data_IF_499181066112
#
_entry.id   IF_499181066112
#
_cell.length_a   1.000
_cell.length_b   1.000
_cell.length_c   1.000
_cell.angle_alpha   90.00
_cell.angle_beta   90.00
_cell.angle_gamma   90.00
#
_symmetry.space_group_name_H-M   'P 1'
#
loop_
_entity.id
_entity.type
_entity.pdbx_description
1 polymer ?
#
# COMPACT_ATOMS: atom_id res chain seq x y z
N UNK A 1 3.79 1.44 -20.91
CA UNK A 1 2.52 2.31 -21.70
C UNK A 1 4.38 3.47 -22.74
N UNK A 2 3.89 3.81 -23.57
CA UNK A 2 5.18 4.42 -24.45
C UNK A 2 4.74 5.62 -23.94
N UNK A 3 6.39 6.49 -23.34
CA UNK A 3 6.21 8.44 -23.25
C UNK A 3 5.44 8.25 -21.51
N UNK A 4 5.65 7.16 -21.07
CA UNK A 4 5.48 7.69 -19.45
C UNK A 4 6.38 6.63 -18.39
N UNK A 5 7.35 7.37 -17.76
CA UNK A 5 8.70 6.71 -17.18
C UNK A 5 8.37 7.65 -15.15
N UNK A 6 8.49 6.96 -14.71
CA UNK A 6 8.68 8.09 -13.42
C UNK A 6 9.92 7.44 -12.42
N UNK A 7 10.58 7.99 -11.81
CA UNK A 7 11.48 7.69 -10.54
C UNK A 7 10.79 7.11 -9.17
N UNK A 8 9.89 7.68 -8.88
CA UNK A 8 9.27 6.95 -8.24
C UNK A 8 8.01 5.74 -8.43
N UNK A 9 8.58 4.67 -7.84
CA UNK A 9 8.04 3.43 -8.19
C UNK A 9 7.20 2.66 -6.97
N UNK A 10 7.25 3.27 -5.69
CA UNK A 10 6.90 2.85 -4.95
C UNK A 10 5.87 3.34 -4.21
N UNK A 11 4.85 4.99 -4.87
CA UNK A 11 3.97 5.68 -4.59
C UNK A 11 3.62 6.14 -6.09
N UNK A 12 2.46 5.80 -6.48
CA UNK A 12 2.07 5.95 -7.95
C UNK A 12 1.28 7.88 -8.05
N UNK A 13 1.04 7.96 -9.49
CA UNK A 13 0.90 9.12 -9.58
C UNK A 13 -0.53 9.51 -8.84
N UNK A 14 -1.06 8.55 -9.03
CA UNK A 14 -2.56 8.64 -8.56
C UNK A 14 -2.60 8.35 -6.98
N UNK A 15 -1.76 8.34 -5.89
CA UNK A 15 -1.76 8.17 -4.56
C UNK A 15 -1.52 6.54 -3.91
N UNK A 16 -1.79 5.66 -4.95
CA UNK A 16 -1.63 4.68 -4.82
C UNK A 16 0.14 3.99 -4.01
N UNK A 17 -0.15 3.28 -3.03
CA UNK A 17 1.32 2.48 -2.35
C UNK A 17 1.90 1.41 -3.12
N UNK A 18 2.13 1.37 -4.66
CA UNK A 18 2.46 0.32 -5.26
C UNK A 18 3.66 -0.55 -4.98
N UNK A 19 4.34 0.15 -3.95
CA UNK A 19 5.14 -0.83 -3.01
C UNK A 19 4.89 -1.62 -1.76
N UNK A 20 3.43 -1.36 -1.44
CA UNK A 20 3.04 -2.62 -1.29
C UNK A 20 1.65 -3.17 -1.72
N UNK A 21 1.79 -3.36 -3.20
CA UNK A 21 1.00 -3.69 -3.65
C UNK A 21 1.59 -5.20 -4.26
N UNK A 22 0.90 -6.51 -3.86
CA UNK A 22 1.07 -7.78 -4.34
C UNK A 22 1.75 -8.20 -5.61
N UNK A 23 1.39 -7.26 -6.36
CA UNK A 23 1.78 -7.88 -7.80
C UNK A 23 3.33 -7.09 -7.90
N UNK A 24 3.17 -5.98 -7.63
CA UNK A 24 4.59 -5.77 -7.15
C UNK A 24 5.97 -6.38 -6.67
N UNK A 25 5.58 -6.68 -5.74
CA UNK A 25 6.22 -7.69 -4.51
C UNK A 25 6.21 -9.29 -5.17
N UNK A 26 5.43 -9.76 -6.25
CA UNK A 26 5.49 -10.64 -6.96
C UNK A 26 6.86 -10.77 -8.31
N UNK A 27 6.55 -9.74 -8.80
CA UNK A 27 7.66 -8.95 -9.40
C UNK A 27 7.01 -8.56 -11.39
N UNK A 28 5.73 -8.88 -10.85
CA UNK A 28 4.48 -9.10 -12.25
C UNK A 28 4.35 -7.72 -12.63
N UNK A 29 4.55 -6.48 -11.40
CA UNK A 29 4.36 -5.08 -11.67
C UNK A 29 5.55 -4.20 -11.77
N UNK A 30 5.78 -3.65 -12.10
CA UNK A 30 7.01 -2.58 -12.29
C UNK A 30 6.91 -1.37 -11.40
N UNK A 31 5.94 -1.43 -10.87
CA UNK A 31 5.31 0.07 -10.55
C UNK A 31 4.85 1.19 -11.44
N UNK A 32 3.95 2.15 -10.81
CA UNK A 32 3.40 3.26 -11.67
C UNK A 32 4.24 3.94 -12.19
N UNK A 33 4.59 3.93 -14.14
CA UNK A 33 5.86 4.23 -14.63
C UNK A 33 7.40 3.66 -14.92
N UNK A 34 6.84 2.35 -14.48
CA UNK A 34 8.29 1.58 -14.39
C UNK A 34 8.61 1.03 -15.90
N UNK A 35 7.87 1.17 -16.71
CA UNK A 35 7.73 0.41 -17.65
C UNK A 35 6.96 -1.38 -18.24
N UNK A 36 7.50 -1.75 -18.81
CA UNK A 36 7.65 -3.08 -20.01
C UNK A 36 6.56 -3.80 -18.06
N UNK A 37 5.33 -4.39 -18.68
CA UNK A 37 4.37 -4.82 -17.23
C UNK A 37 3.33 -3.94 -16.89
N UNK A 38 3.20 -2.98 -16.83
CA UNK A 38 2.29 -1.86 -16.76
C UNK A 38 1.36 -1.88 -17.95
N UNK A 39 0.40 -2.14 -17.40
CA UNK A 39 -1.16 -2.11 -18.09
C UNK A 39 -1.41 -0.58 -18.72
N UNK A 40 -2.70 -0.43 -19.12
CA UNK A 40 -2.63 0.59 -19.60
C UNK A 40 -3.47 1.70 -18.71
N UNK A 41 -3.49 2.59 -18.27
CA UNK A 41 -4.00 3.67 -17.20
C UNK A 41 -4.75 4.79 -17.74
N UNK A 42 -5.45 5.43 -17.80
CA UNK A 42 -6.37 6.32 -18.15
C UNK A 42 -5.78 7.42 -17.67
N UNK A 43 -5.27 7.40 -16.22
CA UNK A 43 -4.97 8.34 -15.33
C UNK A 43 -3.04 9.10 -15.88
N UNK A 44 -2.23 7.83 -16.35
CA UNK A 44 -1.06 8.07 -16.79
C UNK A 44 -0.99 8.67 -17.70
N UNK A 45 -2.51 8.50 -18.86
CA UNK A 45 -2.56 9.23 -20.35
C UNK A 45 -2.75 10.40 -19.90
N UNK A 46 -3.57 10.63 -18.91
CA UNK A 46 -3.94 12.10 -18.41
C UNK A 46 -2.83 12.86 -18.43
N UNK A 47 -1.93 12.38 -17.22
CA UNK A 47 -0.71 13.28 -16.92
C UNK A 47 -0.07 13.86 -18.15
N UNK A 48 0.21 13.34 -18.93
CA UNK A 48 0.79 13.46 -20.00
C UNK A 48 0.45 14.74 -21.13
N UNK A 49 -1.10 14.64 -21.23
CA UNK A 49 -1.60 15.75 -21.27
C UNK A 49 -1.98 17.10 -20.47
N UNK A 50 -1.49 17.04 -19.10
CA UNK A 50 -0.86 18.49 -18.01
C UNK A 50 -0.04 18.26 -17.50
N UNK A 51 1.05 18.62 -18.56
CA UNK A 51 2.55 19.22 -18.62
C UNK A 51 3.49 18.20 -17.55
N UNK A 52 3.06 16.38 -17.65
CA UNK A 52 3.71 15.33 -17.50
C UNK A 52 3.21 15.46 -15.34
N UNK A 53 2.49 15.57 -15.21
CA UNK A 53 2.44 15.91 -13.66
C UNK A 53 3.20 14.54 -13.06
N UNK A 54 4.07 14.78 -11.75
CA UNK A 54 4.62 13.70 -11.03
C UNK A 54 3.84 13.00 -10.53
N UNK A 55 2.36 14.17 -9.95
CA UNK A 55 1.57 13.33 -9.05
C UNK A 55 0.10 14.20 -9.39
N UNK A 56 -0.93 13.44 -9.21
CA UNK A 56 -2.24 13.98 -9.80
C UNK A 56 -2.41 15.22 -8.75
N UNK A 57 -2.32 15.27 -7.59
CA UNK A 57 -2.18 16.30 -6.71
C UNK A 57 -1.65 17.63 -6.90
N UNK A 58 -0.87 17.56 -7.98
CA UNK A 58 -0.30 18.61 -8.58
C UNK A 58 -0.57 19.56 -9.93
N UNK A 59 -1.50 18.79 -10.24
CA UNK A 59 -2.22 19.30 -11.49
C UNK A 59 -3.09 20.21 -10.84
N UNK A 60 -3.30 21.72 -12.16
CA UNK A 60 -3.84 22.64 -11.35
C UNK A 60 -5.59 22.49 -11.09
N UNK A 61 -5.97 21.36 -11.65
CA UNK A 61 -7.84 21.25 -12.18
C UNK A 61 -7.47 20.19 -10.85
N UNK A 62 -6.60 19.79 -9.55
CA UNK A 62 -6.68 18.92 -8.67
C UNK A 62 -7.53 19.40 -7.78
N UNK A 63 -8.36 18.81 -6.44
CA UNK A 63 -9.07 17.49 -6.97
C UNK A 63 -9.82 17.63 -7.96
N UNK A 64 -10.02 16.96 -9.44
CA UNK A 64 -10.47 16.86 -10.70
C UNK A 64 -12.27 15.82 -10.65
N UNK A 65 -12.63 16.28 -11.33
CA UNK A 65 -13.84 14.72 -11.76
C UNK A 65 -13.75 13.05 -11.87
N UNK A 66 -12.25 13.03 -12.20
CA UNK A 66 -11.70 11.73 -11.89
C UNK A 66 -11.40 11.19 -10.20
N UNK A 67 -11.62 12.04 -9.46
CA UNK A 67 -11.17 11.89 -8.15
C UNK A 67 -12.71 11.74 -7.24
N UNK A 68 -13.96 12.15 -8.02
CA UNK A 68 -14.90 12.03 -7.62
C UNK A 68 -15.16 10.40 -7.79
N UNK A 69 -15.93 9.57 -6.57
CA UNK A 69 -15.71 7.89 -6.67
C UNK A 69 -14.66 7.37 -7.35
N UNK A 70 -13.27 7.99 -6.92
CA UNK A 70 -12.59 6.64 -7.34
C UNK A 70 -12.32 5.38 -6.76
N UNK A 71 -12.46 5.21 -5.64
CA UNK A 71 -13.21 4.41 -4.30
C UNK A 71 -13.85 3.52 -4.13
N UNK A 72 -14.75 2.85 -5.31
CA UNK A 72 -16.13 2.27 -5.46
C UNK A 72 -15.56 0.63 -4.86
N UNK A 73 -14.06 0.18 -5.50
CA UNK A 73 -13.99 -1.40 -5.54
C UNK A 73 -12.10 -1.00 -5.52
N UNK A 74 -12.02 -2.18 -5.27
CA UNK A 74 -10.31 -2.47 -4.46
C UNK A 74 -10.12 -3.33 -6.18
N UNK A 75 -8.96 -3.26 -6.66
CA UNK A 75 -8.31 -4.16 -7.56
C UNK A 75 -7.45 -5.35 -6.91
N UNK A 76 -6.16 -5.39 -7.13
CA UNK A 76 -5.53 -6.67 -6.58
C UNK A 76 -4.48 -5.41 -5.16
N UNK A 77 -4.62 -3.97 -5.35
CA UNK A 77 -4.44 -2.94 -4.24
C UNK A 77 -5.70 -2.28 -3.59
N UNK A 78 -5.68 -1.65 -2.32
CA UNK A 78 -6.52 -1.30 -1.76
C UNK A 78 -6.77 0.30 -2.16
N UNK A 79 -8.02 0.57 -2.65
CA UNK A 79 -7.92 2.20 -3.33
C UNK A 79 -8.25 2.89 -1.56
N UNK A 80 -8.96 1.90 -0.68
CA UNK A 80 -9.49 2.81 0.42
C UNK A 80 -8.62 3.70 1.31
N UNK A 81 -7.04 3.46 0.95
CA UNK A 81 -6.37 4.74 1.66
C UNK A 81 -5.81 5.64 0.18
N UNK A 82 -6.25 5.58 -0.42
CA UNK A 82 -5.79 6.32 -1.35
C UNK A 82 -5.61 7.76 -1.41
N UNK A 83 -6.57 8.46 -0.90
CA UNK A 83 -7.38 10.21 -0.91
C UNK A 83 -6.52 10.52 0.49
N UNK A 84 -6.42 9.31 1.33
CA UNK A 84 -5.65 9.82 2.88
C UNK A 84 -4.13 9.63 2.67
N UNK A 85 -3.51 9.21 1.42
CA UNK A 85 -2.37 8.44 1.23
C UNK A 85 -1.39 9.66 0.77
N UNK A 86 -2.90 9.69 -0.40
CA UNK A 86 -2.23 12.02 -1.01
C UNK A 86 -2.46 13.02 -0.31
N UNK A 87 -3.21 12.79 0.56
CA UNK A 87 -3.26 13.95 1.75
C UNK A 87 -2.52 14.08 2.70
N UNK A 88 -2.03 12.70 3.01
CA UNK A 88 -0.53 12.69 4.01
C UNK A 88 0.43 12.99 3.39
N UNK A 89 0.83 12.78 2.13
CA UNK A 89 1.98 13.21 0.91
C UNK A 89 1.91 14.55 0.64
N UNK A 90 0.82 15.06 0.47
CA UNK A 90 0.40 16.98 0.38
C UNK A 90 0.98 17.38 1.60
N UNK A 91 0.77 16.79 2.98
CA UNK A 91 0.76 17.80 4.10
C UNK A 91 2.31 17.39 4.25
N UNK A 92 3.46 16.48 4.53
CA UNK A 92 4.59 16.18 4.52
C UNK A 92 5.24 15.94 3.86
N UNK A 93 5.05 16.41 2.44
CA UNK A 93 6.10 15.87 1.15
C UNK A 93 6.80 14.99 0.50
N UNK A 94 6.32 14.57 -0.33
CA UNK A 94 6.84 13.28 -0.87
C UNK A 94 8.22 12.37 -0.40
N UNK A 95 9.18 12.96 -0.13
CA UNK A 95 10.35 12.52 0.55
C UNK A 95 9.77 12.07 1.83
N UNK A 96 9.52 12.52 3.05
CA UNK A 96 8.64 12.38 4.01
C UNK A 96 7.86 11.11 4.46
N UNK A 97 7.10 11.09 2.61
CA UNK A 97 6.29 10.43 2.57
C UNK A 97 6.79 8.86 2.34
N UNK A 98 7.54 9.11 0.86
CA UNK A 98 8.43 7.69 1.09
C UNK A 98 9.25 7.72 1.21
N UNK A 99 9.37 7.78 2.99
CA UNK A 99 10.22 7.21 3.66
C UNK A 99 9.38 6.91 4.72
N UNK A 100 8.11 7.04 5.19
CA UNK A 100 7.20 5.94 5.77
C UNK A 100 6.82 4.96 5.01
N UNK A 101 6.48 5.19 3.41
CA UNK A 101 6.64 4.08 2.74
C UNK A 101 7.44 2.61 2.90
N UNK A 102 8.57 3.94 2.91
CA UNK A 102 10.10 2.63 2.83
C UNK A 102 9.80 1.62 4.06
N UNK A 103 9.61 2.24 4.80
CA UNK A 103 9.49 1.72 6.39
C UNK A 103 8.53 0.67 6.39
N UNK A 104 7.01 0.79 5.86
CA UNK A 104 5.99 -0.42 5.49
C UNK A 104 6.37 -1.37 4.56
N UNK A 105 7.07 -0.96 3.75
CA UNK A 105 7.70 -1.87 2.62
C UNK A 105 8.95 -3.16 3.16
N UNK A 106 9.98 -2.18 4.21
CA UNK A 106 10.45 -3.31 5.25
C UNK A 106 9.64 -4.21 6.24
N UNK A 107 8.49 -3.85 6.73
CA UNK A 107 7.96 -4.38 7.45
C UNK A 107 7.44 -5.54 6.88
N UNK A 108 6.86 -5.05 5.46
CA UNK A 108 5.91 -6.41 4.86
C UNK A 108 7.01 -7.37 4.45
N UNK A 109 8.17 -7.01 3.56
CA UNK A 109 9.20 -8.41 3.33
C UNK A 109 9.89 -8.59 4.75
N UNK A 110 9.72 -8.51 5.80
CA UNK A 110 10.16 -9.35 7.02
C UNK A 110 8.95 -9.86 7.33
N UNK A 111 7.53 -9.16 7.50
CA UNK A 111 6.71 -9.92 7.47
C UNK A 111 6.51 -11.41 6.80
N UNK A 112 6.81 -11.46 5.76
CA UNK A 112 6.54 -12.23 4.20
C UNK A 112 7.57 -13.00 4.36
N UNK A 113 8.87 -12.55 5.03
CA UNK A 113 10.04 -13.74 5.35
C UNK A 113 10.32 -14.58 6.75
N UNK A 114 9.62 -14.07 7.50
CA UNK A 114 9.63 -14.40 8.91
C UNK A 114 8.41 -15.12 9.23
N UNK A 115 7.24 -14.74 8.92
CA UNK A 115 5.99 -14.82 9.40
C UNK A 115 5.03 -15.26 8.26
N UNK A 116 5.35 -16.30 7.10
CA UNK A 116 4.49 -16.79 6.08
C UNK A 116 4.18 -18.15 6.00
N UNK A 117 2.95 -18.30 6.44
CA UNK A 117 2.17 -19.51 6.22
C UNK A 117 1.53 -19.91 4.62
N UNK A 118 1.65 -18.67 3.75
CA UNK A 118 1.81 -19.14 2.34
C UNK A 118 0.34 -18.57 1.52
N UNK A 119 -0.84 -18.18 2.68
CA UNK A 119 -1.93 -17.56 2.62
C UNK A 119 -2.03 -15.68 3.01
N UNK A 120 -1.21 -15.47 3.90
CA UNK A 120 -0.69 -13.98 4.42
C UNK A 120 -0.71 -12.98 3.87
N UNK A 121 0.05 -13.18 2.73
CA UNK A 121 0.03 -12.01 1.66
C UNK A 121 -0.54 -11.10 1.28
N UNK A 122 -1.86 -11.40 1.22
CA UNK A 122 -2.93 -10.12 0.90
C UNK A 122 -2.93 -9.57 1.61
N UNK A 123 -3.45 -10.59 2.98
CA UNK A 123 -3.60 -9.47 4.62
C UNK A 123 -2.92 -8.73 5.17
N UNK A 124 -1.05 -8.93 4.76
CA UNK A 124 -0.09 -8.23 5.71
C UNK A 124 0.18 -6.99 4.35
N UNK A 125 -0.22 -7.24 2.78
CA UNK A 125 -0.09 -6.11 2.09
C UNK A 125 -1.66 -5.06 2.51
N UNK A 126 -2.73 -5.38 3.24
CA UNK A 126 -3.89 -4.76 3.17
C UNK A 126 -3.64 -3.62 4.52
N UNK A 127 -3.04 -4.63 5.66
CA UNK A 127 -2.46 -4.54 7.11
C UNK A 127 -1.42 -2.93 7.15
N UNK A 128 -0.47 -3.30 5.79
CA UNK A 128 1.02 -2.50 5.56
C UNK A 128 0.10 -1.19 4.72
N UNK A 129 -1.16 -0.90 4.29
CA UNK A 129 -1.71 -0.12 3.11
C UNK A 129 -2.81 0.94 3.99
N UNK A 130 -3.46 0.32 5.28
CA UNK A 130 -4.63 0.65 6.14
C UNK A 130 -4.26 1.21 7.15
N UNK A 131 -3.91 0.16 8.57
CA UNK A 131 -3.59 0.67 9.85
C UNK A 131 -2.40 1.40 9.96
N UNK A 132 -2.26 2.40 10.96
CA UNK A 132 -0.83 3.35 11.16
C UNK A 132 -0.12 2.91 11.31
N UNK A 133 1.27 3.63 10.76
CA UNK A 133 2.43 2.86 10.81
C UNK A 133 3.30 3.05 12.27
N UNK A 134 3.11 3.92 13.21
CA UNK A 134 3.23 3.66 14.52
C UNK A 134 2.56 2.89 15.39
N UNK A 135 1.53 2.29 15.32
CA UNK A 135 0.81 1.37 15.94
C UNK A 135 1.40 -0.22 15.10
N UNK A 136 1.82 -0.23 14.20
CA UNK A 136 2.14 -1.46 13.47
C UNK A 136 3.79 -1.61 14.49
N UNK A 137 4.80 -0.40 14.57
CA UNK A 137 5.74 -0.43 14.82
C UNK A 137 5.72 -0.66 16.27
N UNK A 138 4.51 -0.11 17.17
CA UNK A 138 4.61 -0.56 18.45
C UNK A 138 4.19 -2.02 18.48
N UNK A 139 3.03 -2.62 18.22
CA UNK A 139 2.90 -4.03 18.33
C UNK A 139 3.27 -5.06 17.62
N UNK A 140 4.14 -4.86 16.52
CA UNK A 140 5.58 -5.55 16.09
C UNK A 140 6.81 -5.43 17.43
N UNK A 141 7.20 -4.50 17.90
CA UNK A 141 8.10 -4.29 18.86
C UNK A 141 7.71 -5.16 20.04
N UNK A 142 6.66 -5.02 20.69
CA UNK A 142 5.78 -5.78 21.51
C UNK A 142 6.03 -7.14 21.44
N UNK A 143 5.44 -7.70 20.39
CA UNK A 143 5.34 -8.69 20.08
C UNK A 143 6.71 -10.05 19.89
N UNK A 144 7.51 -9.04 18.92
CA UNK A 144 9.22 -9.93 18.59
C UNK A 144 10.05 -10.07 19.70
N UNK A 145 9.72 -9.68 20.70
CA UNK A 145 10.73 -9.63 21.73
C UNK A 145 10.07 -10.39 22.40
N UNK A 146 8.74 -10.88 22.48
CA UNK A 146 8.50 -11.61 23.79
C UNK A 146 9.13 -12.95 23.59
N UNK A 147 9.93 -13.70 24.79
CA UNK A 147 10.40 -14.97 24.55
C UNK A 147 9.45 -16.28 24.30
N UNK A 148 8.37 -16.14 24.71
CA UNK A 148 7.01 -16.77 24.42
C UNK A 148 6.80 -16.89 22.92
N UNK A 149 6.97 -15.76 21.80
CA UNK A 149 6.26 -15.41 20.87
C UNK A 149 7.69 -16.28 20.05
N UNK A 150 8.92 -16.24 20.35
CA UNK A 150 10.31 -16.44 19.53
C UNK A 150 10.29 -17.99 19.73
N UNK A 151 9.91 -18.74 20.63
CA UNK A 151 9.91 -20.30 20.63
C UNK A 151 8.34 -20.57 19.58
N UNK A 152 7.59 -19.92 19.39
CA UNK A 152 6.03 -20.60 18.83
C UNK A 152 7.08 -21.13 16.85
N UNK A 153 5.95 -22.34 17.25
CA UNK A 153 6.17 -22.77 15.68
C UNK A 153 5.83 -21.72 14.47
N UNK A 154 6.21 -21.13 13.67
CA UNK A 154 5.94 -20.18 12.35
C UNK A 154 4.47 -19.96 12.31
N UNK A 155 4.12 -21.05 11.82
CA UNK A 155 2.36 -21.60 11.96
C UNK A 155 1.73 -20.65 13.19
N UNK A 156 2.08 -20.61 13.91
CA UNK A 156 1.57 -20.48 15.47
C UNK A 156 1.94 -18.27 15.22
N UNK A 157 3.12 -18.23 14.94
CA UNK A 157 3.52 -16.39 14.91
C UNK A 157 2.54 -15.84 13.94
N UNK A 158 2.38 -16.93 13.32
CA UNK A 158 1.66 -16.27 11.95
C UNK A 158 -0.20 -15.99 12.49
N UNK A 159 -0.61 -16.32 13.07
CA UNK A 159 -1.44 -16.39 13.69
C UNK A 159 -1.65 -15.76 14.57
N UNK A 160 -1.02 -15.40 15.61
CA UNK A 160 -0.76 -14.12 16.91
C UNK A 160 -0.35 -13.30 15.77
N UNK A 161 0.48 -12.83 14.90
CA UNK A 161 0.27 -11.64 14.32
C UNK A 161 -1.04 -10.97 13.36
N UNK A 162 -1.37 -12.06 12.72
CA UNK A 162 -2.76 -11.82 12.10
C UNK A 162 -3.58 -11.45 13.17
N UNK A 163 -3.47 -12.24 14.32
CA UNK A 163 -4.73 -11.86 15.33
C UNK A 163 -4.43 -10.39 16.05
N UNK A 164 -3.67 -10.15 16.08
CA UNK A 164 -3.04 -8.72 16.78
C UNK A 164 -3.53 -7.71 15.78
N UNK A 165 -2.87 -8.23 14.44
CA UNK A 165 -3.19 -7.26 13.23
C UNK A 165 -5.00 -6.73 13.00
N UNK A 166 -5.88 -8.00 13.28
CA UNK A 166 -7.23 -7.88 13.17
C UNK A 166 -7.99 -7.08 14.29
N UNK A 167 -7.19 -7.12 15.97
CA UNK A 167 -7.49 -6.40 17.10
C UNK A 167 -7.47 -5.37 16.93
N UNK A 168 -6.18 -4.61 15.84
CA UNK A 168 -6.12 -3.10 15.95
C UNK A 168 -6.72 -2.77 14.81
N UNK A 169 -7.35 -3.26 13.94
CA UNK A 169 -8.17 -2.97 12.79
C UNK A 169 -9.30 -2.56 13.50
N UNK A 170 -10.26 -3.12 14.71
CA UNK A 170 -10.86 -3.88 15.14
C UNK A 170 -10.87 -2.25 16.03
N UNK A 171 -9.94 -1.82 16.77
CA UNK A 171 -10.12 -1.01 17.47
C UNK A 171 -10.30 0.12 16.63
N UNK A 172 -9.96 0.35 15.62
CA UNK A 172 -9.75 1.83 14.68
C UNK A 172 -10.66 1.27 13.49
N UNK A 173 -11.62 1.08 13.82
CA UNK A 173 -12.77 0.95 13.03
C UNK A 173 -12.13 0.95 11.37
N UNK A 174 -11.43 -0.20 11.31
CA UNK A 174 -10.40 -0.27 9.87
C UNK A 174 -10.92 -1.72 9.29
N UNK A 175 -11.30 -2.21 7.98
CA UNK A 175 -11.83 -3.02 8.03
C UNK A 175 -10.80 -3.56 6.91
N UNK A 176 -10.12 -4.66 7.22
CA UNK A 176 -8.84 -5.38 6.81
C UNK A 176 -9.77 -6.34 5.56
N UNK A 177 -9.71 -5.98 4.39
CA UNK A 177 -10.62 -6.75 3.50
C UNK A 177 -10.85 -5.72 2.13
N UNK A 178 -10.43 -6.49 0.75
CA UNK A 178 -10.57 -5.82 -0.40
C UNK A 178 -12.13 -5.68 -0.80
N UNK A 179 -12.65 -4.41 -1.09
CA UNK A 179 -14.09 -4.39 -1.86
C UNK A 179 -14.26 -4.54 -3.14
N UNK A 180 -14.82 -5.81 -3.48
CA UNK A 180 -14.93 -6.34 -4.41
C UNK A 180 -16.21 -5.67 -5.11
N UNK A 181 -16.11 -5.41 -6.78
CA UNK A 181 -17.65 -5.16 -7.06
C UNK A 181 -18.23 -6.73 -7.10
N UNK A 182 -19.97 -6.62 -6.62
CA UNK A 182 -20.52 -6.72 -6.58
C UNK A 182 -20.57 -7.71 -8.14
N UNK A 183 -20.26 -9.40 -8.11
CA UNK A 183 -21.01 -10.23 -9.36
C UNK A 183 -22.43 -9.95 -9.22
#
# INVERSE_FOLDING_TARGET
MKNFSRTNLIFSLCGLNCGLCPMKLGGYCPGCGGGAGNQTCGIARCSLKHDHVEYCFLCPEYPCSRYSNIDPYDSFLTHQGQLRDIERAREIGIEAYNNQLSKRIQILEQLLSDYDDGRSKTFYCLAMNLLPLPEIEILLERTIHEIAFIDLPVKEKCRQITGQFKELAQEQGILLKLRKKGS
#
